data_IF_788295665889
#
_entry.id   IF_788295665889
#
_cell.length_a   1.000
_cell.length_b   1.000
_cell.length_c   1.000
_cell.angle_alpha   90.00
_cell.angle_beta   90.00
_cell.angle_gamma   90.00
#
_symmetry.space_group_name_H-M   'P 1'
#
loop_
_entity.id
_entity.type
_entity.pdbx_description
1 polymer ?
#
# COMPACT_ATOMS: atom_id res chain seq x y z
N UNK A 1 14.36 -15.29 -7.81
CA UNK A 1 13.90 -15.38 -6.24
C UNK A 1 13.55 -13.35 -6.32
N UNK A 2 12.67 -12.99 -6.71
CA UNK A 2 11.97 -11.46 -6.36
C UNK A 2 12.72 -10.84 -5.23
N UNK A 3 12.94 -9.49 -5.44
CA UNK A 3 13.25 -8.95 -4.65
C UNK A 3 12.14 -8.88 -3.22
N UNK A 4 10.88 -8.89 -3.68
CA UNK A 4 9.82 -9.23 -2.96
C UNK A 4 9.87 -10.46 -1.46
N UNK A 5 10.98 -11.28 -2.28
CA UNK A 5 11.05 -12.59 -1.13
C UNK A 5 11.92 -12.23 -0.29
N UNK A 6 13.21 -11.42 -0.75
CA UNK A 6 14.26 -10.91 0.38
C UNK A 6 13.19 -9.79 1.30
N UNK A 7 12.68 -9.43 0.70
CA UNK A 7 12.18 -7.96 1.51
C UNK A 7 10.92 -8.76 2.35
N UNK A 8 10.36 -10.21 2.65
CA UNK A 8 8.99 -10.84 3.23
C UNK A 8 10.42 -11.82 4.73
N UNK A 9 11.27 -11.95 4.28
CA UNK A 9 12.63 -12.71 4.90
C UNK A 9 12.93 -11.90 5.65
N UNK A 10 13.60 -10.55 5.00
CA UNK A 10 13.99 -9.12 6.15
C UNK A 10 13.15 -8.65 7.41
N UNK A 11 11.40 -8.65 6.83
CA UNK A 11 10.40 -8.49 7.89
C UNK A 11 9.66 -9.82 8.75
N UNK A 12 10.47 -10.76 8.36
CA UNK A 12 10.19 -12.06 9.30
C UNK A 12 11.46 -12.02 10.23
N UNK A 13 12.44 -11.90 9.65
CA UNK A 13 13.33 -11.49 10.65
C UNK A 13 13.58 -10.90 11.83
N UNK A 14 13.03 -9.74 11.20
CA UNK A 14 12.47 -8.19 12.08
C UNK A 14 11.74 -8.61 13.63
N UNK A 15 10.64 -9.32 13.21
CA UNK A 15 9.84 -9.93 14.04
C UNK A 15 10.17 -11.29 15.26
N UNK A 16 11.23 -11.56 14.57
CA UNK A 16 11.54 -12.56 15.14
C UNK A 16 13.00 -12.32 16.04
N UNK A 17 13.35 -11.23 15.95
CA UNK A 17 14.95 -10.41 16.65
C UNK A 17 14.43 -9.96 18.10
N UNK A 18 13.09 -10.22 18.81
CA UNK A 18 12.69 -9.61 20.07
C UNK A 18 13.41 -10.36 20.68
N UNK A 19 14.40 -11.21 21.10
CA UNK A 19 14.87 -11.62 21.92
C UNK A 19 16.68 -11.51 21.99
N UNK A 20 17.35 -10.53 22.94
CA UNK A 20 18.35 -10.12 23.51
C UNK A 20 19.31 -11.14 22.56
N UNK A 21 20.20 -10.37 21.78
CA UNK A 21 22.09 -10.41 22.01
C UNK A 21 22.28 -8.94 21.81
N UNK A 22 23.11 -8.36 22.64
CA UNK A 22 24.00 -7.45 22.60
C UNK A 22 25.57 -7.41 21.43
N UNK A 23 25.02 -6.31 20.87
CA UNK A 23 26.69 -6.25 20.04
C UNK A 23 26.74 -6.53 18.40
N UNK A 24 25.92 -5.64 17.98
CA UNK A 24 25.85 -4.74 16.95
C UNK A 24 25.50 -3.29 16.65
N UNK A 25 25.93 -2.43 16.62
CA UNK A 25 25.35 -0.95 16.16
C UNK A 25 24.49 -0.86 15.04
N UNK A 26 23.32 -1.52 15.58
CA UNK A 26 21.66 -1.68 14.58
C UNK A 26 21.01 -0.56 14.51
N UNK A 27 21.26 0.60 13.70
CA UNK A 27 20.50 1.36 13.54
C UNK A 27 18.81 1.11 13.71
N UNK A 28 18.21 1.41 14.67
CA UNK A 28 16.95 1.58 14.71
C UNK A 28 15.71 1.86 13.86
N UNK A 29 15.08 0.88 13.31
CA UNK A 29 14.10 1.68 12.15
C UNK A 29 12.63 1.47 12.68
N UNK A 30 12.18 2.65 13.05
CA UNK A 30 10.67 2.64 13.70
C UNK A 30 9.71 2.49 12.56
N UNK A 31 9.40 0.59 12.97
CA UNK A 31 8.35 0.58 12.14
C UNK A 31 7.02 0.39 12.06
N UNK A 32 5.80 0.18 11.54
CA UNK A 32 4.42 0.01 12.15
C UNK A 32 4.11 -1.23 12.18
N UNK A 33 4.30 -1.94 13.07
CA UNK A 33 3.83 -3.32 13.98
C UNK A 33 2.67 -3.87 14.00
N UNK A 34 1.92 -4.12 13.02
CA UNK A 34 0.33 -4.69 13.37
C UNK A 34 0.08 -6.26 14.01
N UNK A 35 -0.41 -6.30 14.64
CA UNK A 35 -0.89 -7.41 15.88
C UNK A 35 -1.57 -8.22 14.67
N UNK A 36 -0.39 -10.03 14.82
CA UNK A 36 -0.66 -10.75 14.59
C UNK A 36 -1.99 -11.52 13.69
N UNK A 37 -3.21 -10.95 14.50
CA UNK A 37 -4.75 -11.39 14.29
C UNK A 37 -5.23 -10.35 13.77
N UNK A 38 -5.10 -9.02 12.80
CA UNK A 38 -5.19 -8.52 12.07
C UNK A 38 -4.69 -8.68 10.56
N UNK A 39 -3.43 -9.24 10.47
CA UNK A 39 -3.03 -9.82 8.70
C UNK A 39 -4.15 -10.54 8.35
N UNK A 40 -4.90 -11.39 8.92
CA UNK A 40 -5.81 -12.36 7.90
C UNK A 40 -7.14 -11.69 8.07
N UNK A 41 -7.70 -10.64 8.46
CA UNK A 41 -8.81 -10.03 8.34
C UNK A 41 -9.33 -8.71 7.63
N UNK A 42 -7.80 -8.06 7.24
CA UNK A 42 -7.92 -6.91 6.17
C UNK A 42 -6.64 -6.55 5.25
N UNK A 43 -6.65 -7.59 4.21
CA UNK A 43 -5.18 -7.70 3.38
C UNK A 43 -4.63 -5.92 2.77
N UNK A 44 -6.11 -5.30 2.11
CA UNK A 44 -5.98 -3.95 1.65
C UNK A 44 -5.19 -3.34 2.58
N UNK A 45 -5.34 -3.14 3.92
CA UNK A 45 -5.15 -2.52 5.23
C UNK A 45 -3.50 -2.79 5.42
N UNK A 46 -3.25 -4.46 5.52
CA UNK A 46 -2.29 -4.52 5.43
C UNK A 46 -1.03 -4.02 4.05
N UNK A 47 -1.35 -3.98 2.82
CA UNK A 47 -0.79 -3.28 1.81
C UNK A 47 -0.50 -2.04 2.35
N UNK A 48 -1.17 -1.11 2.37
CA UNK A 48 -1.31 -0.11 2.27
C UNK A 48 -0.12 0.20 4.10
N UNK A 49 0.07 -0.11 5.04
CA UNK A 49 1.08 -0.57 6.10
C UNK A 49 2.23 -0.96 5.33
N UNK A 50 2.16 -1.94 4.48
CA UNK A 50 3.32 -2.47 4.15
C UNK A 50 3.92 -1.43 2.97
N UNK A 51 3.52 -1.00 2.47
CA UNK A 51 3.60 0.77 1.53
C UNK A 51 4.32 1.43 2.24
N UNK A 52 3.67 1.50 3.28
CA UNK A 52 4.69 2.71 4.26
C UNK A 52 5.26 2.32 5.04
N UNK A 53 5.56 1.02 5.66
CA UNK A 53 7.20 1.01 6.28
C UNK A 53 7.86 0.79 4.87
N UNK A 54 8.01 0.50 3.33
CA UNK A 54 9.00 0.03 2.53
C UNK A 54 9.32 1.59 2.64
N UNK A 55 8.07 3.08 2.62
CA UNK A 55 8.95 4.15 2.40
C UNK A 55 9.40 4.92 3.51
N UNK A 56 9.20 4.14 4.77
CA UNK A 56 9.72 4.47 5.97
C UNK A 56 11.64 4.29 6.11
N UNK A 57 11.61 2.86 5.64
CA UNK A 57 12.44 2.08 5.34
C UNK A 57 13.36 2.93 4.60
N UNK A 58 13.15 3.16 3.20
CA UNK A 58 13.96 4.12 2.09
C UNK A 58 14.10 5.23 2.60
N UNK A 59 13.58 5.83 3.39
CA UNK A 59 14.00 7.66 3.88
C UNK A 59 14.37 7.33 4.83
N UNK A 60 14.81 6.19 5.82
CA UNK A 60 15.50 6.88 7.06
C UNK A 60 16.41 7.94 6.99
N UNK A 61 16.65 8.98 7.75
CA UNK A 61 17.51 9.90 7.97
C UNK A 61 16.84 11.37 7.38
N UNK A 62 15.95 11.15 6.35
CA UNK A 62 15.34 12.26 6.22
C UNK A 62 13.79 12.79 6.39
N UNK A 63 13.46 13.94 6.61
CA UNK A 63 12.16 14.22 7.10
C UNK A 63 11.09 13.51 6.45
N UNK A 64 9.96 12.48 6.95
CA UNK A 64 9.19 11.50 6.34
C UNK A 64 8.27 12.99 5.79
N UNK A 65 7.60 12.84 4.74
CA UNK A 65 6.57 13.94 4.10
C UNK A 65 5.44 12.94 4.48
N UNK A 66 4.00 13.40 4.97
CA UNK A 66 2.92 13.19 5.38
C UNK A 66 2.16 13.04 4.19
N UNK A 67 2.57 14.18 2.68
CA UNK A 67 2.12 14.34 1.75
C UNK A 67 2.15 12.90 1.39
N UNK A 68 3.32 12.17 1.30
CA UNK A 68 3.64 11.31 0.30
C UNK A 68 3.17 9.83 1.15
N UNK A 69 2.87 9.49 2.42
CA UNK A 69 2.32 8.81 3.02
C UNK A 69 0.59 9.30 3.17
N UNK A 70 -0.01 10.02 3.00
CA UNK A 70 -1.06 10.00 2.52
C UNK A 70 -1.76 9.98 1.18
N UNK A 71 -0.88 10.21 0.21
CA UNK A 71 -0.94 10.43 -1.12
C UNK A 71 -0.84 8.70 -1.52
N UNK A 72 0.05 7.98 -0.57
CA UNK A 72 -0.07 6.35 -1.24
C UNK A 72 -1.20 5.80 -0.53
N UNK A 73 -1.57 6.15 0.84
CA UNK A 73 -2.39 5.47 1.30
C UNK A 73 -4.39 5.64 0.26
N UNK A 74 -4.14 6.82 -0.09
CA UNK A 74 -5.36 7.34 -0.76
C UNK A 74 -5.48 6.52 -2.18
N UNK A 75 -4.22 6.43 -2.94
CA UNK A 75 -4.32 5.56 -3.81
C UNK A 75 -4.86 4.13 -3.89
N UNK A 76 -4.43 3.20 -2.86
CA UNK A 76 -4.88 2.11 -2.32
C UNK A 76 -6.15 2.22 -2.23
N UNK A 77 -6.59 3.29 -1.38
CA UNK A 77 -8.39 2.91 -1.17
C UNK A 77 -8.93 4.10 -2.15
N UNK A 78 -8.85 4.34 -3.16
CA UNK A 78 -9.30 4.75 -4.01
C UNK A 78 -9.29 3.72 -5.76
N UNK A 79 -8.34 2.68 -5.40
CA UNK A 79 -8.23 1.75 -6.13
C UNK A 79 -9.79 0.38 -5.36
N UNK A 80 -9.94 0.40 -4.36
CA UNK A 80 -10.62 -0.54 -4.06
C UNK A 80 -12.15 -0.18 -4.27
N UNK A 81 -12.46 1.32 -3.88
CA UNK A 81 -13.26 1.55 -3.96
C UNK A 81 -14.35 1.85 -4.74
N UNK A 82 -13.02 2.04 -5.99
CA UNK A 82 -13.45 2.21 -7.41
C UNK A 82 -13.75 0.78 -8.25
N UNK A 83 -13.25 -0.23 -7.44
CA UNK A 83 -13.56 -1.80 -7.66
C UNK A 83 -14.68 -2.21 -7.27
N UNK A 84 -14.82 -1.69 -6.27
CA UNK A 84 -16.19 -1.50 -5.65
C UNK A 84 -17.47 -1.17 -6.10
N UNK A 85 -17.15 0.17 -6.62
CA UNK A 85 -17.90 0.96 -7.29
C UNK A 85 -18.67 0.32 -8.94
N UNK A 86 -17.59 -0.22 -9.85
CA UNK A 86 -18.02 -1.07 -10.65
C UNK A 86 -18.99 -2.41 -10.51
N UNK A 87 -18.72 -3.04 -9.23
CA UNK A 87 -19.60 -3.47 -8.83
C UNK A 87 -21.27 -3.64 -8.39
N UNK A 88 -21.10 -2.22 -8.49
CA UNK A 88 -22.78 -1.90 -7.99
C UNK A 88 -23.68 -1.85 -8.82
N UNK A 89 -23.22 -1.71 -9.69
CA UNK A 89 -24.01 -1.97 -11.20
C UNK A 89 -24.28 -3.40 -11.94
N UNK A 90 -24.00 -4.13 -11.78
CA UNK A 90 -23.46 -5.72 -11.99
C UNK A 90 -24.61 -6.25 -12.07
N UNK A 91 -25.24 -5.87 -10.97
CA UNK A 91 -27.09 -6.83 -10.78
C UNK A 91 -28.12 -6.16 -11.41
N UNK A 92 -28.09 -5.17 -12.04
CA UNK A 92 -28.46 -4.46 -13.00
C UNK A 92 -28.73 -4.80 -14.30
N UNK A 93 -27.21 -5.09 -14.67
CA UNK A 93 -27.05 -5.67 -16.07
C UNK A 93 -27.24 -7.26 -16.03
N UNK A 94 -27.65 -7.56 -15.08
CA UNK A 94 -27.93 -9.46 -14.84
C UNK A 94 -29.64 -9.26 -14.95
N UNK A 95 -30.31 -8.35 -14.49
CA UNK A 95 -31.24 -7.82 -14.35
C UNK A 95 -32.01 -7.59 -16.05
N UNK A 96 -30.96 -6.86 -16.46
CA UNK A 96 -31.32 -6.45 -17.84
C UNK A 96 -31.12 -7.46 -19.35
N UNK A 97 -29.66 -8.30 -19.02
CA UNK A 97 -29.89 -9.46 -19.60
C UNK A 97 -31.08 -10.37 -19.60
N UNK A 98 -31.34 -10.47 -18.01
CA UNK A 98 -32.66 -11.30 -17.99
C UNK A 98 -34.02 -11.47 -18.56
N UNK A 99 -34.01 -9.77 -18.82
CA UNK A 99 -35.31 -9.13 -19.88
C UNK A 99 -35.11 -9.67 -21.15
N UNK A 100 -33.76 -9.42 -21.84
CA UNK A 100 -33.65 -10.02 -23.02
C UNK A 100 -34.28 -11.34 -23.34
N UNK A 101 -33.36 -12.11 -22.34
CA UNK A 101 -33.64 -13.74 -22.31
C UNK A 101 -35.17 -14.51 -22.05
N UNK A 102 -35.94 -13.31 -21.07
CA UNK A 102 -37.34 -13.39 -20.93
C UNK A 102 -38.14 -13.51 -22.35
N UNK A 103 -38.04 -12.09 -23.07
CA UNK A 103 -38.42 -12.04 -24.06
C UNK A 103 -38.23 -12.98 -24.99
N UNK A 104 -37.16 -13.61 -25.51
CA UNK A 104 -36.19 -14.75 -26.43
C UNK A 104 -37.50 -15.83 -26.30
N UNK A 105 -37.61 -16.05 -25.06
CA UNK A 105 -38.10 -17.27 -24.21
C UNK A 105 -39.69 -17.22 -24.44
N UNK A 106 -40.30 -15.94 -24.35
CA UNK A 106 -41.91 -15.67 -25.23
C UNK A 106 -41.86 -15.70 -26.46
N UNK A 107 -40.88 -15.15 -26.93
CA UNK A 107 -41.57 -15.27 -28.60
C UNK A 107 -40.57 -16.10 -29.27
N UNK A 108 -40.17 -17.57 -28.24
CA UNK A 108 -39.74 -18.97 -29.34
C UNK A 108 -41.14 -19.66 -28.52
N UNK A 109 -41.94 -19.70 -28.02
CA UNK A 109 -43.07 -20.01 -27.74
C UNK A 109 -44.36 -19.78 -28.66
N UNK A 110 -44.23 -19.06 -29.81
CA UNK A 110 -44.99 -18.47 -31.51
C UNK A 110 -44.49 -19.10 -32.32
N UNK A 111 -45.48 -20.21 -32.61
CA UNK A 111 -45.68 -21.17 -33.77
C UNK A 111 -46.05 -20.14 -35.07
N UNK A 112 -44.41 -19.65 -35.68
CA UNK A 112 -44.52 -18.84 -36.97
C UNK A 112 -44.55 -19.67 -38.06
N UNK A 113 -44.70 -21.10 -38.20
CA UNK A 113 -44.48 -21.91 -39.13
C UNK A 113 -45.79 -21.47 -40.29
N UNK A 114 -46.56 -21.43 -39.16
CA UNK A 114 -48.25 -21.79 -39.50
C UNK A 114 -48.93 -20.47 -40.48
N UNK A 115 -47.95 -19.09 -40.25
CA UNK A 115 -48.13 -17.84 -40.66
C UNK A 115 -47.73 -17.74 -42.21
N UNK A 116 -46.39 -18.51 -42.50
CA UNK A 116 -45.73 -18.40 -44.02
C UNK A 116 -46.66 -19.08 -45.11
N UNK A 117 -47.52 -20.02 -45.06
CA UNK A 117 -48.17 -20.76 -46.19
C UNK A 117 -49.48 -20.41 -46.52
N UNK A 118 -49.89 -18.73 -46.23
CA UNK A 118 -50.71 -17.95 -47.06
C UNK A 118 -52.11 -18.03 -46.46
N UNK A 119 -52.34 -19.06 -45.40
CA UNK A 119 -53.41 -18.67 -45.10
C UNK A 119 -53.68 -18.08 -44.26
N UNK A 120 -54.97 -17.72 -44.05
CA UNK A 120 -55.25 -16.20 -42.55
C UNK A 120 -54.87 -17.19 -41.37
N UNK A 121 -54.07 -17.85 -40.70
CA UNK A 121 -53.58 -18.69 -40.10
C UNK A 121 -53.96 -17.11 -38.09
N UNK A 122 -55.29 -17.16 -37.62
CA UNK A 122 -55.47 -16.25 -36.12
C UNK A 122 -54.64 -16.88 -35.66
N UNK A 123 -53.62 -16.92 -35.33
CA UNK A 123 -52.46 -16.50 -34.10
C UNK A 123 -53.09 -17.17 -32.70
N UNK A 124 -52.88 -18.44 -32.47
CA UNK A 124 -53.49 -19.34 -31.63
C UNK A 124 -53.65 -18.27 -30.25
N UNK A 125 -54.69 -18.27 -29.55
CA UNK A 125 -54.37 -17.61 -27.88
C UNK A 125 -53.91 -18.29 -27.28
N UNK A 126 -53.41 -19.14 -27.19
CA UNK A 126 -51.87 -19.95 -26.89
C UNK A 126 -50.83 -19.18 -26.43
N UNK A 127 -50.64 -18.83 -27.93
CA UNK A 127 -48.86 -18.10 -28.10
C UNK A 127 -48.72 -16.92 -27.71
N UNK A 128 -49.83 -16.09 -27.84
CA UNK A 128 -50.43 -14.64 -26.83
C UNK A 128 -49.87 -14.86 -25.47
N UNK A 129 -50.10 -16.48 -25.45
CA UNK A 129 -50.23 -16.50 -23.56
C UNK A 129 -48.89 -16.66 -23.38
N UNK A 130 -48.01 -17.56 -23.56
CA UNK A 130 -46.95 -17.91 -23.94
C UNK A 130 -45.82 -16.02 -24.15
N UNK A 131 -46.17 -15.42 -24.55
CA UNK A 131 -45.25 -14.44 -25.02
C UNK A 131 -45.56 -13.70 -23.87
N UNK A 132 -46.96 -13.09 -23.24
CA UNK A 132 -47.39 -12.47 -22.66
C UNK A 132 -46.74 -12.73 -20.90
N UNK A 133 -46.87 -14.57 -20.41
CA UNK A 133 -45.88 -14.60 -19.88
C UNK A 133 -44.68 -14.59 -19.51
N UNK A 134 -44.06 -14.52 -20.62
CA UNK A 134 -42.44 -14.24 -20.67
C UNK A 134 -42.01 -13.16 -20.57
N UNK A 135 -42.95 -12.14 -21.28
CA UNK A 135 -42.81 -10.37 -21.01
C UNK A 135 -43.13 -9.90 -19.82
N UNK A 136 -44.27 -10.67 -18.53
CA UNK A 136 -44.26 -10.89 -17.18
C UNK A 136 -42.66 -11.25 -16.13
N UNK A 137 -42.48 -12.61 -16.61
CA UNK A 137 -41.51 -13.01 -16.44
C UNK A 137 -39.93 -12.09 -16.39
N UNK A 138 -39.97 -11.22 -17.81
CA UNK A 138 -38.82 -10.46 -17.96
C UNK A 138 -38.82 -9.17 -17.10
N UNK A 139 -40.28 -8.17 -17.18
CA UNK A 139 -40.34 -7.38 -15.90
C UNK A 139 -40.22 -7.56 -14.86
N UNK A 140 -40.25 -8.46 -14.03
CA UNK A 140 -40.11 -9.42 -12.78
C UNK A 140 -38.28 -9.22 -12.63
N UNK A 141 -37.63 -9.80 -13.70
CA UNK A 141 -36.35 -9.53 -13.90
C UNK A 141 -35.54 -8.50 -13.73
N UNK A 142 -36.10 -7.50 -14.53
CA UNK A 142 -36.06 -6.23 -14.42
C UNK A 142 -35.77 -5.65 -12.86
N UNK A 143 -36.84 -5.63 -12.62
CA UNK A 143 -37.77 -5.48 -11.09
C UNK A 143 -36.76 -5.97 -9.93
N UNK A 144 -36.18 -7.14 -9.98
CA UNK A 144 -35.34 -7.50 -9.31
C UNK A 144 -33.46 -7.45 -8.95
N UNK A 145 -33.44 -7.15 -10.51
CA UNK A 145 -32.23 -6.30 -10.54
C UNK A 145 -32.19 -4.95 -9.83
N UNK A 146 -32.78 -4.06 -10.36
CA UNK A 146 -32.92 -2.88 -9.65
C UNK A 146 -33.34 -2.80 -8.93
N UNK A 147 -34.25 -3.68 -7.97
CA UNK A 147 -34.14 -3.77 -6.34
C UNK A 147 -32.98 -3.94 -5.58
N UNK A 148 -32.11 -5.05 -6.07
CA UNK A 148 -31.17 -5.52 -5.55
C UNK A 148 -30.11 -4.87 -6.17
N UNK A 149 -29.35 -3.74 -7.33
CA UNK A 149 -29.10 -2.91 -6.93
C UNK A 149 -28.91 -1.42 -6.14
N UNK A 150 -30.36 -1.24 -5.54
CA UNK A 150 -30.94 -0.48 -4.78
C UNK A 150 -30.35 -0.66 -3.44
N UNK A 151 -30.75 -1.73 -3.09
CA UNK A 151 -29.78 -2.42 -1.84
C UNK A 151 -28.55 -2.72 -1.59
N UNK A 152 -27.88 -2.77 -2.65
CA UNK A 152 -26.55 -2.91 -2.68
C UNK A 152 -25.59 -1.35 -2.37
N UNK A 153 -26.27 -0.57 -3.14
CA UNK A 153 -26.24 0.71 -3.22
C UNK A 153 -26.06 1.53 -1.99
N UNK A 154 -27.44 1.68 -1.44
CA UNK A 154 -28.41 2.41 -0.69
C UNK A 154 -28.08 1.88 0.82
N UNK A 155 -28.25 0.44 1.14
CA UNK A 155 -27.86 -0.14 2.41
C UNK A 155 -26.37 -0.56 1.95
N UNK A 156 -25.60 -0.65 1.74
CA UNK A 156 -24.71 -1.81 2.10
C UNK A 156 -23.35 -0.92 1.75
N UNK A 157 -23.35 -0.49 0.12
CA UNK A 157 -22.24 0.63 -0.27
C UNK A 157 -21.82 1.64 0.64
N UNK A 158 -23.05 2.83 0.94
CA UNK A 158 -22.87 3.69 1.66
C UNK A 158 -22.39 3.89 2.83
N UNK A 159 -23.09 2.87 4.31
CA UNK A 159 -22.28 2.94 4.84
C UNK A 159 -21.32 2.41 5.45
N UNK A 160 -20.59 1.66 4.37
CA UNK A 160 -19.25 1.03 4.36
C UNK A 160 -18.40 2.08 3.67
N UNK A 161 -18.51 2.95 2.72
CA UNK A 161 -17.91 4.17 2.11
C UNK A 161 -17.78 5.16 2.92
N UNK A 162 -18.93 5.26 4.44
CA UNK A 162 -18.79 6.28 5.39
C UNK A 162 -18.02 5.93 6.10
N UNK A 163 -17.72 4.17 6.75
CA UNK A 163 -16.83 4.15 7.91
C UNK A 163 -15.43 3.95 7.41
N UNK A 164 -15.02 3.59 5.80
CA UNK A 164 -14.29 3.40 5.35
C UNK A 164 -13.42 5.24 5.58
N UNK A 165 -14.05 5.92 4.92
CA UNK A 165 -13.31 7.47 5.15
C UNK A 165 -13.52 8.14 6.47
N UNK A 166 -14.18 7.35 7.47
CA UNK A 166 -13.59 8.27 8.91
C UNK A 166 -12.54 7.19 9.70
N UNK A 167 -12.01 5.71 9.25
CA UNK A 167 -11.50 5.19 9.26
C UNK A 167 -9.96 5.67 8.48
N UNK A 168 -10.25 5.80 7.20
CA UNK A 168 -9.17 6.67 6.65
C UNK A 168 -8.66 8.59 7.49
N UNK A 169 -9.34 8.71 8.35
CA UNK A 169 -8.78 9.98 9.07
C UNK A 169 -8.14 9.91 10.19
N UNK A 170 -9.15 8.35 10.62
CA UNK A 170 -8.28 8.27 11.83
C UNK A 170 -6.90 7.49 11.79
N UNK A 171 -6.65 7.10 10.50
CA UNK A 171 -5.11 6.46 10.13
C UNK A 171 -4.14 7.83 9.73
N UNK A 172 -4.67 9.13 9.40
CA UNK A 172 -4.11 10.16 9.02
C UNK A 172 -3.94 10.91 10.76
N UNK A 173 -4.81 10.51 11.30
CA UNK A 173 -4.95 11.52 12.61
C UNK A 173 -3.64 10.79 13.28
N UNK A 174 -3.40 9.34 13.33
CA UNK A 174 -2.60 8.56 13.56
C UNK A 174 -1.06 8.89 13.21
N UNK A 175 -0.66 9.18 11.90
CA UNK A 175 0.16 9.40 11.17
C UNK A 175 1.09 10.76 11.89
N UNK A 176 -0.45 11.76 12.24
CA UNK A 176 0.05 13.36 12.54
C UNK A 176 0.33 13.34 13.84
N UNK A 177 -0.47 12.39 14.70
CA UNK A 177 -0.11 12.53 16.62
C UNK A 177 0.93 11.75 16.85
N UNK A 178 1.56 10.93 16.06
CA UNK A 178 1.85 9.65 16.52
C UNK A 178 3.37 9.56 15.81
N UNK A 179 3.10 9.23 14.26
CA UNK A 179 4.24 8.70 13.67
C UNK A 179 4.73 9.73 13.16
N UNK A 180 4.57 10.54 12.73
CA UNK A 180 5.71 11.85 12.20
C UNK A 180 6.48 12.73 13.49
N UNK A 181 5.87 12.88 14.60
CA UNK A 181 6.46 13.27 16.09
C UNK A 181 7.68 12.71 16.02
N UNK A 182 7.48 11.47 16.32
CA UNK A 182 8.65 10.27 16.90
C UNK A 182 9.62 10.18 15.44
N UNK A 183 9.29 10.38 14.14
CA UNK A 183 10.23 10.26 13.28
C UNK A 183 11.20 11.29 13.13
N UNK A 184 10.74 12.84 13.80
CA UNK A 184 11.26 13.87 13.93
C UNK A 184 12.43 13.95 15.30
N UNK A 185 11.79 13.37 16.47
CA UNK A 185 12.99 12.76 17.64
C UNK A 185 14.47 12.05 16.92
N UNK A 186 13.38 10.32 15.94
CA UNK A 186 14.57 9.59 15.62
C UNK A 186 15.76 10.27 14.40
N UNK A 187 15.32 12.04 13.69
CA UNK A 187 16.24 12.48 12.83
C UNK A 187 17.08 13.28 13.63
N UNK A 188 16.40 13.79 14.28
CA UNK A 188 17.78 14.87 15.80
C UNK A 188 18.33 13.97 16.30
N UNK A 189 17.87 12.56 17.00
CA UNK A 189 18.44 12.04 17.82
C UNK A 189 20.08 11.34 16.63
N UNK A 190 19.38 10.96 15.61
CA UNK A 190 21.06 10.84 14.45
C UNK A 190 21.92 11.87 13.57
N UNK A 191 21.55 13.27 13.95
CA UNK A 191 22.01 13.97 13.70
C UNK A 191 23.03 14.47 14.71
N UNK A 192 22.58 14.33 16.15
CA UNK A 192 23.00 14.38 17.56
C UNK A 192 24.58 13.38 17.40
N UNK A 193 24.45 11.96 17.16
CA UNK A 193 25.29 11.58 17.10
C UNK A 193 26.00 11.48 15.98
N UNK A 194 25.25 11.86 14.70
CA UNK A 194 26.49 12.05 14.08
C UNK A 194 27.37 13.62 13.85
N UNK A 195 27.42 14.58 14.88
CA UNK A 195 27.68 15.68 15.41
C UNK A 195 28.73 15.40 16.58
N UNK A 196 28.43 14.04 17.13
CA UNK A 196 29.20 13.49 18.25
C UNK A 196 30.62 12.55 17.64
N UNK A 197 30.26 12.09 16.58
CA UNK A 197 31.11 10.86 16.12
C UNK A 197 32.29 12.38 15.11
N UNK A 198 31.72 13.13 14.72
CA UNK A 198 32.45 14.55 14.17
C UNK A 198 33.42 15.23 15.21
N UNK A 199 33.11 15.40 16.52
CA UNK A 199 33.72 15.90 17.78
C UNK A 199 34.46 15.11 17.91
N UNK A 200 34.41 13.81 18.33
CA UNK A 200 35.85 12.77 18.57
C UNK A 200 36.58 12.76 17.14
N UNK A 201 36.22 12.47 16.07
CA UNK A 201 36.98 12.65 14.77
C UNK A 201 37.90 14.21 15.16
N UNK A 202 37.63 15.42 14.88
CA UNK A 202 38.20 17.00 14.96
C UNK A 202 39.12 16.19 16.16
N UNK A 203 38.65 15.57 17.86
CA UNK A 203 39.44 15.36 18.55
C UNK A 203 40.47 15.19 18.33
N UNK A 204 40.09 13.53 18.11
CA UNK A 204 41.27 12.61 17.20
C UNK A 204 42.11 12.62 16.35
N UNK A 205 41.97 13.55 15.06
CA UNK A 205 42.39 14.37 14.04
C UNK A 205 43.59 15.18 14.63
N UNK A 206 43.46 15.90 15.68
CA UNK A 206 43.74 17.40 16.46
C UNK A 206 45.17 16.25 17.07
N UNK A 207 44.59 15.13 17.92
CA UNK A 207 45.61 14.62 18.62
C UNK A 207 46.59 13.97 17.64
N UNK A 208 46.27 13.30 16.61
CA UNK A 208 47.09 12.49 15.67
C UNK A 208 48.14 13.86 14.97
N UNK A 209 47.63 14.88 14.63
CA UNK A 209 48.34 15.96 13.69
C UNK A 209 48.99 16.93 14.65
N UNK A 210 49.31 16.48 15.98
CA UNK A 210 49.98 16.65 17.26
C UNK A 210 51.40 15.72 16.78
N UNK A 211 50.52 14.59 17.45
CA UNK A 211 52.03 13.45 16.93
C UNK A 211 52.58 13.22 15.97
N UNK A 212 52.08 13.66 14.46
CA UNK A 212 52.71 13.60 13.10
C UNK A 212 53.76 15.10 13.26
N UNK A 213 53.25 15.97 14.12
CA UNK A 213 54.15 17.64 14.07
C UNK A 213 55.55 17.15 14.63
N UNK A 214 55.40 16.07 15.69
CA UNK A 214 56.71 16.27 16.64
C UNK A 214 57.31 14.91 16.18
N UNK A 215 56.66 14.11 15.43
CA UNK A 215 57.64 13.01 14.23
C UNK A 215 58.36 13.90 13.28
N UNK A 216 57.42 14.67 12.68
CA UNK A 216 58.28 15.58 11.43
C UNK A 216 59.81 16.32 12.37
N UNK A 217 59.43 16.82 13.44
CA UNK A 217 60.47 18.07 13.98
C UNK A 217 61.58 16.80 14.46
N UNK A 218 60.73 15.69 15.12
CA UNK A 218 62.25 14.62 15.56
C UNK A 218 62.96 13.74 14.17
N UNK A 219 62.47 13.98 12.93
CA UNK A 219 63.16 13.30 11.68
C UNK A 219 63.97 14.77 11.26
N UNK A 220 63.32 15.84 11.23
CA UNK A 220 64.33 17.39 10.88
C UNK A 220 65.49 17.11 11.45
N UNK A 221 65.74 16.99 13.24
CA UNK A 221 67.12 16.72 13.97
C UNK A 221 67.54 15.90 13.86
N UNK A 222 67.22 14.73 13.47
CA UNK A 222 67.86 13.42 12.85
C UNK A 222 68.27 13.97 11.55
N UNK A 223 67.91 13.99 10.64
CA UNK A 223 68.25 14.84 9.38
C UNK A 223 69.36 15.65 9.81
N UNK A 224 69.69 16.54 10.29
CA UNK A 224 70.10 17.69 10.79
C UNK A 224 71.67 16.91 11.53
N UNK A 225 71.44 15.68 12.64
CA UNK A 225 72.65 15.10 13.19
C UNK A 225 73.43 14.38 12.23
N UNK A 226 72.40 13.99 11.16
CA UNK A 226 73.19 12.87 10.15
C UNK A 226 73.85 14.06 9.18
N UNK A 227 73.43 14.84 9.20
CA UNK A 227 74.17 15.93 8.21
C UNK A 227 75.54 16.68 8.92
N UNK A 228 75.66 16.61 9.88
CA UNK A 228 76.06 17.43 10.91
C UNK A 228 77.68 16.36 10.71
N UNK A 229 77.46 15.09 11.18
CA UNK A 229 78.26 13.86 11.13
C UNK A 229 78.73 13.72 9.60
N UNK A 230 78.42 14.37 8.34
CA UNK A 230 78.67 13.79 7.63
C UNK A 230 79.83 15.07 7.01
N UNK A 231 79.23 16.09 7.86
CA UNK A 231 80.42 17.24 7.55
C UNK A 231 82.32 17.16 8.63
N UNK A 232 81.88 16.31 9.86
CA UNK A 232 83.01 16.00 10.55
C UNK A 232 83.63 15.31 9.78
N UNK A 233 83.01 13.87 8.97
CA UNK A 233 83.79 12.85 8.10
C UNK A 233 84.54 13.58 7.05
N UNK A 234 84.38 14.61 6.28
CA UNK A 234 85.23 15.39 5.48
C UNK A 234 86.40 15.81 5.43
#
# INVERSE_FOLDING_TARGET
>A
MSDLDQFELYLESLSTTTSATSGADFEMVELLVLPANTNKSHMDFFEVIKSTNAYLCKNKGSSADFSILKDTCERHVEKVDNEIGNLINVPLYIGLAGTFIGIIIGLSGIDFSTTTAGTTTTISSDSIGHLLNGVIAAMVASLVGLAFTVVNSAMIYKPAAYRNDTDKNHYYDFLQRELLPYLNIGVSKSLGSFKDVLNHFIKKFGENMGDYKDSGQLLNENLKKQQTVLEEIK
#
